data_IF_078831678598
#
_entry.id   IF_078831678598
#
_cell.length_a   1.000
_cell.length_b   1.000
_cell.length_c   1.000
_cell.angle_alpha   90.00
_cell.angle_beta   90.00
_cell.angle_gamma   90.00
#
_symmetry.space_group_name_H-M   'P 1'
#
loop_
_entity.id
_entity.type
_entity.pdbx_description
1 polymer ?
#
# COMPACT_ATOMS: atom_id res chain seq x y z
N UNK A 1 -9.68 20.03 -6.84
CA UNK A 1 -8.96 19.12 -7.91
C UNK A 1 -7.96 18.24 -7.61
N UNK A 2 -6.88 18.45 -6.37
CA UNK A 2 -5.73 17.87 -6.30
C UNK A 2 -5.79 17.20 -5.13
N UNK A 3 -6.83 17.16 -4.60
CA UNK A 3 -7.06 16.80 -3.26
C UNK A 3 -6.90 15.22 -3.27
N UNK A 4 -6.78 14.18 -4.03
CA UNK A 4 -6.78 12.95 -4.15
C UNK A 4 -5.02 12.71 -3.90
N UNK A 5 -4.32 13.60 -5.16
CA UNK A 5 -2.84 13.71 -5.48
C UNK A 5 -2.01 14.24 -4.02
N UNK A 6 -2.69 15.47 -3.63
CA UNK A 6 -1.99 15.58 -2.41
C UNK A 6 -2.36 14.85 -1.11
N UNK A 7 -3.09 13.83 -1.13
CA UNK A 7 -3.30 12.42 0.46
C UNK A 7 -2.08 11.54 -0.78
N UNK A 8 -2.01 11.51 -1.57
CA UNK A 8 -0.89 10.45 -2.10
C UNK A 8 0.49 11.06 -1.66
N UNK A 9 0.45 12.44 -2.22
CA UNK A 9 1.74 13.19 -1.83
C UNK A 9 2.38 13.04 -0.56
N UNK A 10 0.70 12.85 0.57
CA UNK A 10 1.54 13.03 2.32
C UNK A 10 1.68 11.66 2.40
N UNK A 11 1.53 10.37 1.62
CA UNK A 11 1.79 9.22 2.22
C UNK A 11 3.58 9.32 1.89
N UNK A 12 3.79 9.75 0.43
CA UNK A 12 4.83 9.58 -0.01
C UNK A 12 5.99 10.41 0.98
N UNK A 13 5.75 11.44 1.48
CA UNK A 13 6.39 12.22 2.22
C UNK A 13 6.94 11.67 3.74
N UNK A 14 5.47 10.97 4.13
CA UNK A 14 5.25 10.44 5.40
C UNK A 14 6.57 9.21 5.12
N UNK A 15 6.63 8.27 4.07
CA UNK A 15 7.05 7.29 3.82
C UNK A 15 8.22 7.37 3.68
N UNK A 16 9.17 8.49 2.96
CA UNK A 16 10.46 9.21 2.61
C UNK A 16 10.54 8.39 1.43
N UNK A 17 10.18 6.42 1.30
CA UNK A 17 10.28 6.41 0.00
C UNK A 17 9.92 5.08 0.13
N UNK A 18 9.09 5.08 -1.41
CA UNK A 18 8.74 3.25 -1.42
C UNK A 18 9.19 2.40 -2.26
N UNK A 19 9.84 1.06 -2.15
CA UNK A 19 10.70 0.65 -3.22
C UNK A 19 9.66 -0.54 -3.32
N UNK A 20 9.13 -0.73 -4.64
CA UNK A 20 8.68 -1.98 -5.84
C UNK A 20 6.63 -1.49 -6.05
N UNK A 21 6.16 -1.77 -7.17
CA UNK A 21 5.20 -1.37 -7.63
C UNK A 21 4.00 -2.24 -6.51
N UNK A 22 4.49 -3.22 -6.58
CA UNK A 22 3.51 -4.11 -5.54
C UNK A 22 3.22 -3.67 -4.44
N UNK A 23 4.15 -3.19 -3.55
CA UNK A 23 4.47 -2.72 -2.40
C UNK A 23 3.62 -1.46 -2.28
N UNK A 24 3.58 -0.55 -2.85
CA UNK A 24 3.05 0.56 -2.99
C UNK A 24 1.85 0.09 -2.92
N UNK A 25 0.72 -0.22 -4.02
CA UNK A 25 -0.03 -0.63 -3.77
C UNK A 25 -0.67 -1.60 -2.58
N UNK A 26 -0.50 -2.00 -2.25
CA UNK A 26 -0.35 -3.10 -0.93
C UNK A 26 -0.96 -2.24 0.01
N UNK A 27 0.64 -1.21 0.42
CA UNK A 27 0.49 -0.14 1.39
C UNK A 27 -0.47 1.05 1.15
N UNK A 28 -0.85 1.49 0.70
CA UNK A 28 -1.93 2.19 -0.10
C UNK A 28 -3.25 1.48 0.25
N UNK A 29 -3.85 0.10 -0.23
CA UNK A 29 -4.83 -0.49 0.24
C UNK A 29 -4.80 -0.66 2.10
N UNK A 30 -3.65 -1.07 2.58
CA UNK A 30 -3.72 -1.61 4.33
C UNK A 30 -3.98 -0.33 4.81
N UNK A 31 -3.71 0.95 4.30
CA UNK A 31 -3.48 1.98 4.95
C UNK A 31 -5.18 2.51 5.20
N UNK A 32 -5.88 2.39 3.62
CA UNK A 32 -7.32 2.44 3.60
C UNK A 32 -8.33 2.08 4.49
N UNK A 33 -8.25 0.57 4.60
CA UNK A 33 -8.76 -0.38 5.46
C UNK A 33 -8.83 0.29 7.10
N UNK A 34 -7.57 1.10 7.56
CA UNK A 34 -7.08 1.53 8.50
C UNK A 34 -8.24 2.89 8.47
N UNK A 35 -8.96 3.34 7.78
CA UNK A 35 -9.48 4.39 7.56
C UNK A 35 -8.84 5.43 7.11
N UNK A 36 -7.52 5.86 6.35
CA UNK A 36 -6.99 6.74 5.85
C UNK A 36 -8.35 6.84 4.59
N UNK A 37 -8.54 7.99 4.29
CA UNK A 37 -9.58 8.56 3.42
C UNK A 37 -8.85 8.43 2.06
N UNK A 38 -7.80 7.32 1.36
CA UNK A 38 -7.65 7.53 0.27
C UNK A 38 -8.61 6.96 -0.89
N UNK A 39 -9.17 7.89 -1.82
CA UNK A 39 -10.38 8.11 -2.79
C UNK A 39 -9.91 6.70 -3.50
N UNK A 40 -8.89 5.97 -4.07
CA UNK A 40 -8.54 4.80 -4.81
C UNK A 40 -9.57 3.83 -5.28
N UNK A 41 -10.04 3.37 -6.26
CA UNK A 41 -10.69 2.16 -6.08
C UNK A 41 -10.05 0.82 -6.10
N UNK A 42 -10.30 0.09 -5.66
CA UNK A 42 -9.58 -1.43 -5.78
C UNK A 42 -10.28 -2.30 -6.08
N UNK A 43 -10.09 -3.42 -7.01
CA UNK A 43 -10.46 -4.83 -7.29
C UNK A 43 -9.85 -5.90 -6.98
N UNK A 44 -10.00 -7.25 -6.67
CA UNK A 44 -9.22 -8.07 -7.49
C UNK A 44 -8.49 -8.73 -8.14
N UNK A 45 -7.12 -8.88 -8.17
CA UNK A 45 -6.34 -8.91 -9.01
C UNK A 45 -5.61 -10.24 -8.95
N UNK A 46 -4.96 -10.34 -10.20
CA UNK A 46 -3.63 -11.88 -9.53
C UNK A 46 -2.77 -11.63 -8.50
N UNK A 47 -2.33 -10.25 -8.16
CA UNK A 47 -1.21 -9.86 -7.57
C UNK A 47 -2.33 -9.44 -5.58
N UNK A 48 -3.53 -10.17 -5.54
CA UNK A 48 -4.91 -9.44 -4.82
C UNK A 48 -5.13 -8.04 -4.98
N UNK A 49 -5.54 -7.44 -4.19
CA UNK A 49 -5.87 -6.13 -4.09
C UNK A 49 -5.30 -5.27 -5.04
N UNK A 50 -5.59 -4.28 -6.37
CA UNK A 50 -4.96 -3.42 -7.05
C UNK A 50 -6.07 -2.25 -7.90
N UNK A 51 -5.88 -1.54 -7.54
CA UNK A 51 -6.17 -0.03 -8.09
C UNK A 51 -5.42 0.37 -9.38
N UNK A 52 -5.85 0.44 -10.55
CA UNK A 52 -5.32 1.31 -11.43
C UNK A 52 -5.74 2.71 -11.46
N UNK A 53 -6.39 3.15 -10.56
CA UNK A 53 -6.89 4.82 -10.31
C UNK A 53 -5.55 5.23 -9.88
N UNK A 54 -5.05 4.33 -8.76
CA UNK A 54 -3.70 4.67 -7.84
C UNK A 54 -2.16 4.68 -8.87
N UNK A 55 -2.82 3.53 -10.00
CA UNK A 55 -1.63 3.64 -11.01
C UNK A 55 -1.21 5.14 -12.08
N UNK A 56 -2.56 5.43 -12.37
CA UNK A 56 -2.85 6.93 -13.02
C UNK A 56 -2.27 7.69 -12.33
N UNK A 57 -2.67 7.81 -11.11
CA UNK A 57 -2.44 8.83 -9.60
C UNK A 57 -0.77 9.09 -9.66
N UNK A 58 -0.37 7.99 -9.58
CA UNK A 58 1.16 7.87 -9.46
C UNK A 58 2.03 8.34 -10.71
N UNK A 59 1.49 8.03 -12.29
CA UNK A 59 1.98 8.38 -13.35
C UNK A 59 1.66 9.81 -13.45
N UNK A 60 0.59 10.53 -12.68
CA UNK A 60 -0.26 12.01 -13.16
C UNK A 60 1.27 12.78 -12.39
N UNK A 61 1.58 12.02 -11.05
CA UNK A 61 2.28 12.64 -10.02
C UNK A 61 3.77 12.58 -10.16
N UNK A 62 4.22 11.49 -11.31
CA UNK A 62 5.04 11.69 -11.81
C UNK A 62 5.45 12.56 -12.86
N UNK A 63 4.46 12.78 -13.52
CA UNK A 63 4.45 13.47 -14.68
C UNK A 63 3.97 15.41 -14.74
N UNK A 64 3.72 15.61 -13.24
CA UNK A 64 3.81 16.85 -12.64
C UNK A 64 5.18 17.26 -12.04
N UNK A 65 6.35 16.03 -12.30
CA UNK A 65 7.09 16.45 -11.70
C UNK A 65 7.37 16.14 -9.41
N UNK A 66 6.44 15.81 -9.04
CA UNK A 66 5.99 15.84 -7.61
C UNK A 66 6.62 14.54 -6.87
N UNK A 67 6.62 13.09 -7.75
CA UNK A 67 7.20 12.17 -7.24
C UNK A 67 8.34 11.93 -8.26
N UNK A 68 9.66 11.15 -8.03
CA UNK A 68 10.35 10.51 -8.81
C UNK A 68 10.35 8.92 -8.92
N UNK A 69 10.15 8.32 -10.15
CA UNK A 69 10.27 7.05 -10.23
C UNK A 69 11.34 6.72 -10.66
N UNK A 70 12.70 5.85 -10.01
CA UNK A 70 13.52 5.30 -10.47
C UNK A 70 13.11 3.88 -10.79
N UNK A 71 13.25 3.35 -12.03
CA UNK A 71 14.08 2.25 -12.17
C UNK A 71 15.33 1.45 -12.09
N UNK A 72 15.54 0.91 -11.34
CA UNK A 72 16.80 0.27 -10.92
C UNK A 72 17.12 -1.14 -11.07
N UNK A 73 17.80 -1.88 -12.28
CA UNK A 73 17.90 -3.11 -12.52
C UNK A 73 18.97 -3.73 -11.24
N UNK A 74 18.20 -4.64 -11.07
CA UNK A 74 18.63 -6.06 -9.85
C UNK A 74 19.79 -7.28 -10.64
N UNK A 75 19.49 -7.08 -11.63
CA UNK A 75 19.93 -8.37 -12.64
C UNK A 75 19.24 -9.65 -13.06
N UNK A 76 18.25 -9.87 -11.86
CA UNK A 76 17.23 -10.82 -12.03
C UNK A 76 15.85 -9.95 -12.75
N UNK A 77 15.88 -9.04 -12.03
CA UNK A 77 14.23 -8.33 -11.86
C UNK A 77 14.49 -6.78 -11.79
N UNK A 78 13.52 -5.96 -12.45
CA UNK A 78 13.64 -4.34 -11.58
C UNK A 78 12.75 -4.21 -10.86
N UNK A 79 13.28 -3.55 -9.90
CA UNK A 79 12.53 -2.54 -8.96
C UNK A 79 12.42 -1.20 -9.42
N UNK A 80 11.22 -0.63 -8.89
CA UNK A 80 10.79 0.63 -9.05
C UNK A 80 10.98 1.71 -7.35
N UNK A 81 11.62 2.78 -7.67
CA UNK A 81 11.80 3.76 -6.25
C UNK A 81 11.09 4.80 -6.14
N UNK A 82 10.30 4.73 -4.83
CA UNK A 82 9.41 5.91 -5.73
C UNK A 82 10.08 7.10 -4.11
N UNK A 83 9.94 8.41 -4.84
CA UNK A 83 10.38 9.48 -3.30
C UNK A 83 9.88 10.31 -3.87
N UNK A 84 9.55 11.61 -2.96
CA UNK A 84 8.59 12.91 -2.88
C UNK A 84 10.14 13.79 -3.60
N UNK A 85 9.59 14.52 -4.56
CA UNK A 85 10.74 15.82 -4.86
C UNK A 85 10.26 17.26 -4.18
N UNK A 86 11.64 17.50 -4.61
CA UNK A 86 11.13 19.40 -3.46
C UNK A 86 10.06 19.79 -4.18
N UNK A 87 9.32 19.85 -5.40
CA UNK A 87 8.64 20.15 -6.13
C UNK A 87 7.30 19.88 -5.32
N UNK A 88 7.71 18.48 -5.09
CA UNK A 88 6.83 17.77 -4.14
C UNK A 88 6.15 18.40 -2.52
N UNK A 89 7.25 18.45 -2.53
CA UNK A 89 7.29 19.13 -1.13
C UNK A 89 6.70 20.23 -0.77
N UNK A 90 6.94 21.38 -1.86
CA UNK A 90 7.05 22.81 -2.03
C UNK A 90 5.02 23.07 -2.46
N UNK A 91 4.30 21.62 -3.26
CA UNK A 91 2.96 21.28 -3.36
C UNK A 91 2.59 21.12 -2.41
N UNK A 92 3.05 20.47 -1.69
CA UNK A 92 2.11 20.16 -0.02
C UNK A 92 2.22 21.32 0.56
N UNK A 93 3.68 21.93 0.73
CA UNK A 93 3.15 23.14 1.78
C UNK A 93 2.13 24.58 1.23
N UNK A 94 1.62 24.39 0.23
CA UNK A 94 0.88 25.07 -0.42
C UNK A 94 -0.54 24.76 -0.49
N UNK A 95 -0.40 23.25 -1.09
CA UNK A 95 -1.93 22.56 -0.41
C UNK A 95 -2.15 21.64 0.75
N UNK A 96 -1.89 21.87 1.58
CA UNK A 96 -1.74 21.18 3.20
C UNK A 96 -2.81 19.79 3.37
N UNK A 97 -3.02 18.62 3.74
CA UNK A 97 -3.51 17.98 3.63
C UNK A 97 -4.05 17.04 5.16
N UNK A 98 -4.97 17.09 5.63
CA UNK A 98 -5.25 16.60 7.27
C UNK A 98 -5.38 15.43 6.97
N UNK A 99 -4.56 14.43 7.69
CA UNK A 99 -5.21 12.87 7.28
C UNK A 99 -5.10 12.16 8.97
N UNK A 100 -5.64 11.32 9.15
CA UNK A 100 -5.26 10.68 10.52
C UNK A 100 -3.67 10.54 10.45
N UNK A 101 -2.77 10.09 11.45
CA UNK A 101 -1.26 9.97 11.45
C UNK A 101 -1.00 8.57 10.97
N UNK A 102 -0.47 8.38 10.22
CA UNK A 102 0.23 6.96 9.59
C UNK A 102 1.45 6.46 9.24
N UNK A 103 1.92 7.36 10.02
CA UNK A 103 3.94 7.29 9.67
C UNK A 103 4.17 6.21 10.94
N UNK A 104 3.31 5.48 11.29
CA UNK A 104 4.09 4.28 12.53
C UNK A 104 3.17 3.08 11.87
N UNK A 105 2.63 2.92 11.35
CA UNK A 105 1.87 1.79 10.31
C UNK A 105 2.64 2.10 8.88
N UNK A 106 3.26 3.06 8.46
CA UNK A 106 4.13 3.08 7.29
C UNK A 106 5.26 2.35 7.97
N UNK A 107 6.03 2.79 8.66
CA UNK A 107 7.42 2.11 9.24
C UNK A 107 7.14 0.55 9.18
N UNK A 108 6.19 0.44 10.14
CA UNK A 108 5.47 -1.58 10.00
C UNK A 108 5.79 -2.28 8.91
N UNK A 109 5.02 -1.35 8.26
CA UNK A 109 4.76 -2.00 6.41
C UNK A 109 6.07 -1.83 5.66
N UNK A 110 6.59 -0.77 5.65
CA UNK A 110 7.83 -1.24 5.40
C UNK A 110 8.76 -1.80 5.21
N UNK A 111 8.85 -2.28 6.96
CA UNK A 111 9.78 -3.80 6.96
C UNK A 111 9.09 -5.28 7.12
N UNK A 112 8.41 -5.06 5.82
CA UNK A 112 7.45 -6.30 5.74
C UNK A 112 7.61 -6.45 4.16
N UNK A 113 8.35 -7.81 3.60
CA UNK A 113 8.37 -8.32 2.01
C UNK A 113 6.54 -7.96 1.58
N UNK A 114 7.02 -8.01 0.10
CA UNK A 114 5.57 -7.49 -0.95
C UNK A 114 5.13 -8.78 -0.54
N UNK A 115 4.87 -9.73 -0.69
CA UNK A 115 4.31 -11.35 0.08
C UNK A 115 3.61 -11.21 1.12
N UNK A 116 4.44 -10.59 2.45
CA UNK A 116 3.50 -10.77 3.25
C UNK A 116 2.15 -9.69 3.19
N UNK A 117 3.14 -8.48 2.72
CA UNK A 117 1.71 -7.39 2.53
C UNK A 117 0.57 -7.80 1.71
N UNK A 118 1.07 -8.38 0.50
CA UNK A 118 0.02 -9.23 -0.36
C UNK A 118 -1.11 -10.15 0.40
N UNK A 119 -0.70 -10.67 1.67
CA UNK A 119 -1.32 -11.79 2.39
C UNK A 119 -2.59 -11.39 2.99
N UNK A 120 -1.40 -9.89 3.95
CA UNK A 120 -2.40 -9.14 4.38
C UNK A 120 -3.52 -8.27 3.78
N UNK A 121 -3.00 -7.84 2.50
CA UNK A 121 -4.46 -6.78 1.48
C UNK A 121 -5.45 -7.89 1.81
N UNK A 122 -4.99 -9.77 1.01
CA UNK A 122 -6.11 -10.16 0.47
C UNK A 122 -6.42 -10.56 1.75
N UNK A 123 -6.20 -10.90 2.91
CA UNK A 123 -7.09 -10.81 4.46
C UNK A 123 -7.89 -9.90 4.36
N UNK A 124 -7.67 -8.56 4.44
CA UNK A 124 -8.49 -7.70 4.83
C UNK A 124 -9.58 -7.51 3.50
N UNK A 125 -9.14 -7.56 2.22
CA UNK A 125 -10.47 -7.88 1.06
C UNK A 125 -11.25 -8.26 1.47
N UNK A 126 -11.38 -9.61 2.29
CA UNK A 126 -12.08 -10.38 2.61
C UNK A 126 -12.60 -10.30 4.08
N UNK A 127 -12.52 -9.06 4.87
CA UNK A 127 -12.62 -8.74 5.93
C UNK A 127 -14.06 -8.80 6.65
N UNK A 128 -15.28 -8.97 5.64
CA UNK A 128 -16.74 -9.07 6.03
C UNK A 128 -17.13 -11.01 6.02
N UNK A 129 -15.99 -11.67 5.95
CA UNK A 129 -16.37 -12.60 6.58
C UNK A 129 -15.68 -13.31 7.67
N UNK A 130 -15.97 -14.00 8.30
CA UNK A 130 -15.66 -15.11 9.52
C UNK A 130 -14.05 -15.58 9.23
N UNK A 131 -12.95 -15.30 10.44
CA UNK A 131 -11.73 -15.81 10.44
C UNK A 131 -11.39 -17.12 9.74
N UNK A 132 -12.36 -18.01 10.32
CA UNK A 132 -12.04 -19.42 9.43
C UNK A 132 -12.23 -19.08 7.99
N UNK A 133 -13.39 -18.40 7.19
CA UNK A 133 -13.54 -18.08 6.22
C UNK A 133 -12.54 -17.57 5.18
N UNK A 134 -11.59 -16.42 6.29
CA UNK A 134 -10.77 -15.64 5.47
C UNK A 134 -9.88 -16.97 4.94
N UNK A 135 -9.78 -17.68 6.24
CA UNK A 135 -8.30 -18.74 5.65
C UNK A 135 -8.67 -19.54 4.41
N UNK A 136 -10.10 -19.64 4.65
CA UNK A 136 -10.38 -20.80 3.30
C UNK A 136 -10.10 -19.58 1.93
N UNK A 137 -10.77 -18.54 2.50
CA UNK A 137 -10.78 -17.98 0.81
C UNK A 137 -9.36 -17.22 0.51
N UNK A 138 -8.56 -17.30 1.83
CA UNK A 138 -7.12 -17.00 1.16
C UNK A 138 -6.37 -18.63 0.26
N UNK A 139 -6.51 -19.73 0.89
CA UNK A 139 -6.04 -20.66 0.40
C UNK A 139 -6.40 -21.07 -1.21
N UNK A 140 -7.98 -20.89 -1.41
CA UNK A 140 -8.40 -20.78 -2.38
C UNK A 140 -8.25 -19.87 -3.69
N UNK A 141 -7.91 -18.78 -3.24
CA UNK A 141 -7.74 -17.42 -4.65
C UNK A 141 -6.18 -17.20 -4.69
N UNK A 142 -5.22 -17.88 -3.37
CA UNK A 142 -3.68 -17.74 -3.59
C UNK A 142 -3.42 -18.99 -3.28
N UNK A 143 -3.73 -20.40 -3.79
CA UNK A 143 -3.51 -21.51 -3.92
C UNK A 143 -1.81 -21.26 -4.72
N UNK A 144 -1.33 -20.86 -5.21
CA UNK A 144 -0.08 -21.46 -5.86
C UNK A 144 0.79 -20.73 -4.86
N UNK A 145 0.30 -19.17 -4.06
CA UNK A 145 1.39 -18.72 -3.19
C UNK A 145 1.64 -19.81 -2.02
N UNK A 146 0.52 -20.57 -1.92
CA UNK A 146 1.05 -21.65 -1.05
C UNK A 146 1.31 -20.69 0.49
N UNK A 147 0.37 -20.39 1.10
CA UNK A 147 0.60 -19.31 2.31
C UNK A 147 0.57 -20.56 3.48
N UNK A 148 1.60 -20.92 4.38
CA UNK A 148 1.79 -21.56 5.39
C UNK A 148 0.91 -20.89 6.58
N UNK A 149 0.15 -21.95 7.49
CA UNK A 149 0.06 -21.58 8.89
C UNK A 149 0.79 -20.25 9.67
N UNK A 150 1.90 -20.57 9.84
CA UNK A 150 2.85 -19.48 10.35
C UNK A 150 2.13 -18.03 9.88
N UNK A 151 2.53 -18.23 8.43
CA UNK A 151 2.33 -16.67 7.81
C UNK A 151 0.91 -16.35 8.32
N UNK A 152 -0.31 -17.23 7.94
CA UNK A 152 -1.69 -17.00 8.32
C UNK A 152 -1.89 -16.35 9.92
N UNK A 153 -1.16 -16.72 10.78
CA UNK A 153 -0.96 -16.45 12.49
C UNK A 153 -0.08 -15.12 12.23
N UNK A 154 1.17 -14.95 11.57
CA UNK A 154 1.65 -13.60 11.57
C UNK A 154 0.62 -12.54 11.04
N UNK A 155 -0.30 -12.74 9.97
CA UNK A 155 -0.77 -12.05 9.69
C UNK A 155 -1.62 -11.66 10.02
N UNK A 156 -2.34 -12.40 10.89
CA UNK A 156 -3.54 -11.92 12.10
C UNK A 156 -2.73 -11.13 13.09
N UNK A 157 -1.79 -11.31 13.64
CA UNK A 157 -1.04 -10.66 14.42
C UNK A 157 -1.03 -8.85 14.13
N UNK A 158 -0.39 -9.25 12.70
CA UNK A 158 -0.23 -7.80 12.14
C UNK A 158 -0.79 -7.48 11.79
N UNK A 159 -2.49 -7.50 11.33
CA UNK A 159 -3.72 -6.59 11.29
C UNK A 159 -4.13 -6.40 12.56
N UNK A 160 -4.18 -7.48 13.78
CA UNK A 160 -4.49 -6.97 15.06
C UNK A 160 -3.59 -5.55 15.55
N UNK A 161 -2.14 -5.38 14.77
CA UNK A 161 -1.46 -4.38 15.84
C UNK A 161 -1.86 -3.41 14.64
N UNK A 162 -1.94 -3.45 13.51
CA UNK A 162 -2.61 -2.03 12.53
C UNK A 162 -3.86 -1.49 12.87
N UNK A 163 -5.11 -2.28 13.25
CA UNK A 163 -5.77 -1.77 13.44
C UNK A 163 -6.34 -0.85 14.91
N UNK A 164 -5.25 -1.54 15.81
CA UNK A 164 -5.53 -0.99 17.16
C UNK A 164 -4.77 0.64 17.04
N UNK A 165 -6.03 1.18 17.58
CA UNK A 165 -5.41 2.76 17.72
C UNK A 165 -4.39 3.52 18.20
N UNK A 166 -4.20 4.15 17.23
CA UNK A 166 -2.50 5.21 17.49
C UNK A 166 -2.82 6.32 17.81
#
# INVERSE_FOLDING_TARGET
VLANHARLMKFFLDSNEVVGRKKLQKMIYILKKCGIPFEEKYEFHFYGPYSEELTLRIEELCNLGFISEVKEDKSNYYQYRYQVTSQGEEFLDHSPVELPAMEERIAVMKEKSSRFLELVSTMLYFDNLSKVEVEEKVRTVKKKQNFTDQELVDAWDFIGCLTEKH
#
